data_IF_958023832688
#
_entry.id   IF_958023832688
#
_cell.length_a   1.000
_cell.length_b   1.000
_cell.length_c   1.000
_cell.angle_alpha   90.00
_cell.angle_beta   90.00
_cell.angle_gamma   90.00
#
_symmetry.space_group_name_H-M   'P 1'
#
loop_
_entity.id
_entity.type
_entity.pdbx_description
1 polymer ?
#
# COMPACT_ATOMS: atom_id res chain seq x y z
N UNK A 1 54.91 10.14 25.19
CA UNK A 1 53.41 10.42 24.74
C UNK A 1 53.44 10.47 23.29
N UNK A 2 54.17 10.40 22.80
CA UNK A 2 54.23 10.48 21.25
C UNK A 2 53.84 8.83 20.61
N UNK A 3 53.68 7.81 21.28
CA UNK A 3 53.40 6.33 20.49
C UNK A 3 52.06 6.33 20.25
N UNK A 4 51.10 6.79 20.82
CA UNK A 4 50.05 6.31 21.04
C UNK A 4 49.05 7.25 20.17
N UNK A 5 49.84 8.36 20.19
CA UNK A 5 48.68 9.55 19.17
C UNK A 5 49.10 9.00 17.49
N UNK A 6 50.06 8.61 17.26
CA UNK A 6 50.45 8.52 15.57
C UNK A 6 49.94 6.90 15.92
N UNK A 7 49.68 6.42 16.62
CA UNK A 7 48.58 4.89 16.18
C UNK A 7 47.15 5.43 16.27
N UNK A 8 46.15 6.54 16.66
CA UNK A 8 45.30 6.81 16.74
C UNK A 8 45.01 7.59 15.22
N UNK A 9 46.10 7.91 14.80
CA UNK A 9 46.37 8.97 13.35
C UNK A 9 46.30 7.92 12.29
N UNK A 10 47.19 6.71 12.90
CA UNK A 10 47.07 5.51 11.31
C UNK A 10 45.83 5.15 11.61
N UNK A 11 44.94 4.57 12.57
CA UNK A 11 43.52 3.79 12.50
C UNK A 11 42.70 4.52 11.74
N UNK A 12 42.87 6.35 12.28
CA UNK A 12 41.60 7.31 11.41
C UNK A 12 42.00 7.34 10.09
N UNK A 13 43.17 7.36 9.72
CA UNK A 13 43.43 7.14 8.07
C UNK A 13 43.08 6.28 7.15
N UNK A 14 43.50 5.00 8.14
CA UNK A 14 42.70 3.74 7.69
C UNK A 14 41.32 3.69 7.19
N UNK A 15 40.20 3.89 8.25
CA UNK A 15 39.07 4.32 8.32
C UNK A 15 38.88 5.02 7.32
N UNK A 16 38.81 6.56 6.99
CA UNK A 16 38.64 7.12 5.59
C UNK A 16 38.95 6.70 4.56
N UNK A 17 40.08 5.72 4.74
CA UNK A 17 40.06 5.27 2.94
C UNK A 17 39.34 4.44 2.84
N UNK A 18 38.63 3.32 3.78
CA UNK A 18 37.84 2.05 3.90
C UNK A 18 36.52 2.89 3.55
N UNK A 19 36.21 3.61 4.09
CA UNK A 19 34.85 4.69 3.69
C UNK A 19 34.98 5.16 2.12
N UNK A 20 35.98 6.07 1.93
CA UNK A 20 36.57 6.32 0.34
C UNK A 20 35.98 5.24 -0.25
N UNK A 21 36.83 4.05 -0.45
CA UNK A 21 36.58 2.25 -0.89
C UNK A 21 35.11 1.73 -1.11
N UNK A 22 34.98 2.20 0.22
CA UNK A 22 33.69 1.59 0.49
C UNK A 22 32.36 2.43 -0.13
N UNK A 23 32.50 3.85 -0.54
CA UNK A 23 31.65 4.78 -0.99
C UNK A 23 32.17 4.67 -2.99
N UNK A 24 33.07 4.07 -3.20
CA UNK A 24 33.26 3.66 -4.52
C UNK A 24 33.15 2.73 -5.41
N UNK A 25 33.02 1.79 -4.36
CA UNK A 25 31.97 0.36 -5.03
C UNK A 25 30.60 0.26 -4.92
N UNK A 26 30.04 1.27 -3.87
CA UNK A 26 28.51 1.24 -3.81
C UNK A 26 28.11 2.38 -5.43
N UNK A 27 28.94 3.46 -5.21
CA UNK A 27 28.99 4.25 -6.96
C UNK A 27 29.01 3.96 -8.07
N UNK A 28 30.03 2.43 -7.91
CA UNK A 28 30.15 1.80 -9.47
C UNK A 28 29.51 0.85 -9.89
N UNK A 29 28.85 0.85 -8.38
CA UNK A 29 27.25 -0.25 -8.81
C UNK A 29 26.37 0.08 -9.23
N UNK A 30 25.72 1.57 -8.62
CA UNK A 30 24.82 2.32 -9.58
C UNK A 30 25.01 2.61 -10.50
N UNK A 31 26.57 3.21 -11.32
CA UNK A 31 26.35 4.05 -12.34
C UNK A 31 26.62 2.78 -13.76
N UNK A 32 26.66 1.57 -13.44
CA UNK A 32 26.87 -0.02 -13.94
C UNK A 32 25.39 -0.10 -14.89
N UNK A 33 24.18 0.53 -13.90
CA UNK A 33 22.80 0.02 -14.80
C UNK A 33 22.33 1.14 -15.45
N UNK A 34 23.18 1.59 -16.55
CA UNK A 34 22.13 1.98 -18.31
C UNK A 34 22.02 1.21 -18.92
N UNK A 35 20.46 0.69 -18.87
CA UNK A 35 19.72 0.16 -19.94
C UNK A 35 20.16 0.52 -20.73
N UNK A 36 20.50 -0.64 -21.82
CA UNK A 36 20.55 -0.45 -22.89
C UNK A 36 18.70 -0.76 -23.41
N UNK A 37 18.34 0.06 -23.91
CA UNK A 37 16.75 -0.44 -24.47
C UNK A 37 17.15 -0.54 -25.78
N UNK A 38 17.54 -1.82 -26.54
CA UNK A 38 16.90 -2.41 -27.97
C UNK A 38 15.78 -2.18 -28.73
N UNK A 39 14.96 -1.34 -29.02
CA UNK A 39 13.85 -1.76 -29.17
C UNK A 39 13.61 -2.40 -30.25
N UNK A 40 12.98 -3.62 -29.98
CA UNK A 40 12.84 -4.99 -30.80
C UNK A 40 11.88 -4.35 -31.84
N UNK A 41 11.50 -4.69 -33.39
CA UNK A 41 11.15 -4.24 -34.35
C UNK A 41 9.82 -4.90 -33.75
N UNK A 42 8.27 -4.17 -33.90
CA UNK A 42 7.10 -4.53 -34.31
C UNK A 42 6.62 -4.78 -35.25
N UNK A 43 6.53 -6.30 -35.29
CA UNK A 43 6.00 -7.54 -36.42
C UNK A 43 4.50 -7.24 -36.00
N UNK A 44 3.81 -6.72 -37.47
CA UNK A 44 2.10 -6.69 -37.44
C UNK A 44 2.22 -7.70 -38.12
N UNK A 45 1.27 -9.27 -38.42
CA UNK A 45 1.19 -10.02 -38.77
C UNK A 45 0.04 -11.18 -38.52
N UNK A 46 -1.34 -10.47 -38.25
CA UNK A 46 -2.60 -10.98 -37.74
C UNK A 46 -2.95 -11.80 -37.78
N UNK A 47 -2.65 -13.04 -38.53
CA UNK A 47 -2.79 -14.50 -39.20
C UNK A 47 -1.28 -15.66 -38.61
N UNK A 48 -1.12 -15.72 -37.08
CA UNK A 48 -1.02 -16.92 -36.45
C UNK A 48 -1.70 -17.47 -35.58
N UNK A 49 -2.57 -18.83 -35.80
CA UNK A 49 -3.32 -19.22 -34.77
C UNK A 49 -2.89 -19.46 -33.08
N UNK A 50 -4.24 -19.35 -32.40
CA UNK A 50 -3.54 -19.59 -30.69
C UNK A 50 -3.37 -20.91 -30.90
N UNK A 51 -2.24 -21.37 -30.53
CA UNK A 51 -1.94 -22.27 -29.39
C UNK A 51 -1.60 -21.54 -28.12
N UNK A 52 -2.87 -22.18 -27.41
CA UNK A 52 -3.04 -21.66 -25.71
C UNK A 52 -1.70 -22.55 -25.17
N UNK A 53 -0.53 -21.95 -24.69
CA UNK A 53 0.63 -22.52 -24.27
C UNK A 53 0.78 -22.44 -22.60
N UNK A 54 0.37 -23.74 -22.38
CA UNK A 54 0.20 -23.77 -20.68
C UNK A 54 1.65 -23.33 -20.10
N UNK A 55 1.47 -22.28 -19.61
CA UNK A 55 2.22 -21.52 -18.77
C UNK A 55 2.81 -22.42 -17.23
N UNK A 56 4.08 -23.11 -17.81
CA UNK A 56 4.42 -23.68 -16.37
C UNK A 56 4.75 -22.52 -15.39
N UNK A 57 4.48 -23.02 -14.33
CA UNK A 57 4.38 -21.89 -13.12
C UNK A 57 5.67 -21.96 -12.43
N UNK A 58 6.67 -20.93 -13.32
CA UNK A 58 8.28 -20.95 -13.12
C UNK A 58 8.43 -20.46 -11.23
N UNK A 59 9.61 -20.98 -10.93
CA UNK A 59 9.53 -20.38 -9.82
C UNK A 59 10.55 -19.23 -9.59
N UNK A 60 9.19 -18.23 -9.79
CA UNK A 60 9.84 -16.68 -9.41
C UNK A 60 10.86 -16.38 -7.96
N UNK A 61 11.99 -16.49 -8.35
CA UNK A 61 12.97 -16.18 -7.30
C UNK A 61 12.04 -14.73 -6.32
N UNK A 62 12.19 -14.97 -5.66
CA UNK A 62 10.88 -13.94 -4.87
C UNK A 62 12.12 -12.88 -4.46
N UNK A 63 11.89 -11.68 -4.38
CA UNK A 63 12.74 -9.94 -3.79
C UNK A 63 13.12 -10.33 -2.47
N UNK A 64 13.86 -10.05 -1.70
CA UNK A 64 14.42 -10.17 -0.84
C UNK A 64 13.45 -9.60 0.47
N UNK A 65 12.84 -8.92 -0.20
CA UNK A 65 11.78 -8.02 0.80
C UNK A 65 10.06 -9.09 0.99
N UNK A 66 10.20 -9.43 -0.11
CA UNK A 66 9.11 -11.05 0.34
C UNK A 66 9.86 -11.79 1.55
N UNK A 67 10.95 -12.52 1.21
CA UNK A 67 11.23 -13.09 2.24
C UNK A 67 11.40 -12.48 4.09
N UNK A 68 11.43 -11.04 4.11
CA UNK A 68 11.13 -10.29 5.04
C UNK A 68 9.81 -10.11 5.30
N UNK A 69 8.96 -9.83 4.39
CA UNK A 69 7.62 -9.96 4.37
C UNK A 69 7.14 -11.34 5.07
N UNK A 70 6.83 -11.28 5.92
CA UNK A 70 6.38 -13.14 6.45
C UNK A 70 4.98 -13.14 5.91
N UNK A 71 4.48 -12.53 4.84
CA UNK A 71 3.16 -12.77 4.43
C UNK A 71 3.22 -13.66 2.64
N UNK A 72 2.54 -15.13 2.77
CA UNK A 72 2.54 -15.95 2.20
C UNK A 72 1.53 -15.04 0.72
N UNK A 73 0.28 -14.75 1.23
CA UNK A 73 -0.85 -14.42 0.13
C UNK A 73 -1.37 -13.50 0.89
N UNK A 74 -2.28 -12.81 -0.19
CA UNK A 74 -3.61 -12.13 -0.27
C UNK A 74 -4.44 -12.56 -0.81
N UNK A 75 -5.73 -13.04 -0.36
CA UNK A 75 -7.04 -13.39 -1.04
C UNK A 75 -8.31 -13.19 -0.10
N UNK A 76 -9.06 -12.74 -0.98
CA UNK A 76 -10.83 -12.44 -0.18
C UNK A 76 -10.56 -11.14 1.17
N UNK A 77 -9.41 -10.66 1.16
CA UNK A 77 -8.91 -9.37 2.30
C UNK A 77 -8.66 -10.19 3.20
N UNK A 78 -7.94 -11.19 3.17
CA UNK A 78 -7.21 -11.89 3.99
C UNK A 78 -5.95 -12.05 3.65
N UNK A 79 -5.05 -11.84 4.56
CA UNK A 79 -3.73 -11.62 4.73
C UNK A 79 -3.27 -13.20 5.19
N UNK A 80 -2.50 -14.03 4.68
CA UNK A 80 -2.00 -15.36 5.43
C UNK A 80 -0.82 -15.20 5.38
N UNK A 81 0.36 -15.81 6.69
CA UNK A 81 1.38 -15.30 7.28
C UNK A 81 2.31 -16.59 6.88
N UNK A 82 3.18 -16.99 6.50
CA UNK A 82 4.31 -18.11 6.13
C UNK A 82 4.31 -18.75 7.54
N UNK A 83 4.48 -18.25 8.87
CA UNK A 83 4.67 -18.40 10.04
C UNK A 83 3.59 -18.89 10.97
N UNK A 84 3.43 -19.73 11.35
CA UNK A 84 2.13 -19.72 12.67
C UNK A 84 1.11 -19.83 12.02
N UNK A 85 0.77 -20.76 10.55
CA UNK A 85 -0.93 -20.42 10.21
C UNK A 85 -1.52 -19.13 10.44
N UNK A 86 -1.26 -18.11 10.33
CA UNK A 86 -1.63 -17.01 10.90
C UNK A 86 -2.27 -16.21 9.90
N UNK A 87 -3.52 -15.97 10.05
CA UNK A 87 -4.76 -15.28 9.38
C UNK A 87 -4.91 -13.57 9.89
N UNK A 88 -4.81 -12.67 9.04
CA UNK A 88 -5.23 -11.67 9.45
C UNK A 88 -6.09 -10.86 8.84
N UNK A 89 -6.38 -10.09 8.73
CA UNK A 89 -7.53 -9.01 8.60
C UNK A 89 -7.28 -7.73 8.56
N UNK A 90 -7.05 -7.00 7.48
CA UNK A 90 -7.22 -5.43 7.99
C UNK A 90 -8.84 -4.79 7.72
N UNK A 91 -9.06 -3.43 8.83
CA UNK A 91 -9.99 -2.86 8.74
C UNK A 91 -9.34 -1.32 8.92
N UNK A 92 -10.25 -0.40 7.61
CA UNK A 92 -10.08 1.19 7.80
C UNK A 92 -11.34 1.49 8.71
N UNK A 93 -10.60 2.76 9.51
CA UNK A 93 -11.39 2.82 10.24
C UNK A 93 -11.46 4.60 9.91
N UNK A 94 -12.65 5.25 10.12
CA UNK A 94 -12.86 6.47 10.19
C UNK A 94 -13.64 7.05 11.19
N UNK A 95 -13.16 7.77 12.26
CA UNK A 95 -14.01 8.42 13.37
C UNK A 95 -15.01 9.58 12.91
N UNK A 96 -16.16 9.53 14.01
CA UNK A 96 -16.57 11.21 13.62
C UNK A 96 -15.70 12.48 14.17
N UNK A 97 -16.36 13.60 13.84
CA UNK A 97 -15.09 14.54 14.72
C UNK A 97 -16.33 14.83 16.15
N UNK A 98 -15.33 14.42 16.97
CA UNK A 98 -15.98 14.08 18.71
C UNK A 98 -16.72 15.45 19.13
N UNK A 99 -15.76 16.40 18.78
CA UNK A 99 -16.14 17.93 19.30
C UNK A 99 -17.01 18.36 18.50
N UNK A 100 -17.37 18.34 17.11
CA UNK A 100 -19.19 18.29 16.71
C UNK A 100 -20.30 17.23 17.52
N UNK A 101 -20.01 16.04 18.07
CA UNK A 101 -21.07 15.25 18.69
C UNK A 101 -21.80 16.14 19.88
N UNK A 102 -23.37 16.10 19.82
CA UNK A 102 -24.21 16.43 21.25
C UNK A 102 -23.76 15.55 22.21
N UNK A 103 -24.22 15.72 23.90
CA UNK A 103 -23.38 15.02 24.96
C UNK A 103 -23.80 13.97 24.89
N UNK A 104 -25.52 13.63 24.45
CA UNK A 104 -25.93 11.92 24.10
C UNK A 104 -24.90 10.89 23.15
N UNK A 105 -24.48 12.08 22.22
CA UNK A 105 -23.61 11.16 21.20
C UNK A 105 -22.24 11.03 21.95
N UNK A 106 -21.51 11.86 22.59
CA UNK A 106 -20.73 11.76 23.14
C UNK A 106 -20.93 10.13 24.07
N UNK A 107 -21.83 10.33 24.93
CA UNK A 107 -21.86 9.47 26.13
C UNK A 107 -21.98 7.78 25.24
N UNK A 108 -22.88 8.01 23.61
CA UNK A 108 -22.99 6.58 23.24
C UNK A 108 -21.33 6.15 22.46
N UNK A 109 -21.01 7.01 22.29
CA UNK A 109 -19.47 6.82 21.69
C UNK A 109 -18.43 6.28 23.16
N UNK A 110 -18.76 7.08 23.59
CA UNK A 110 -17.23 6.56 25.03
C UNK A 110 -18.19 4.89 25.50
N UNK A 111 -19.13 5.00 25.86
CA UNK A 111 -20.07 3.10 26.50
C UNK A 111 -19.70 2.78 25.37
N UNK A 112 -20.23 3.06 24.26
CA UNK A 112 -19.64 1.82 22.43
C UNK A 112 -17.71 1.16 22.73
N UNK A 113 -17.08 2.18 22.80
CA UNK A 113 -15.71 2.46 23.30
C UNK A 113 -15.36 1.64 24.89
N UNK A 114 -15.80 1.49 26.11
CA UNK A 114 -15.79 0.84 26.61
C UNK A 114 -16.33 -0.47 26.89
N UNK A 115 -17.22 -0.91 25.70
CA UNK A 115 -18.01 -2.15 25.60
C UNK A 115 -17.28 -2.83 24.58
N UNK A 116 -16.82 -2.00 23.88
CA UNK A 116 -15.32 -3.00 22.91
C UNK A 116 -14.30 -3.48 23.97
N UNK A 117 -13.63 -2.42 24.81
CA UNK A 117 -12.70 -2.77 25.19
C UNK A 117 -12.78 -3.87 26.60
N UNK A 118 -14.02 -4.40 27.03
CA UNK A 118 -14.31 -5.09 27.56
C UNK A 118 -14.71 -6.45 26.59
N UNK A 119 -14.95 -6.66 25.29
CA UNK A 119 -15.50 -7.25 24.88
C UNK A 119 -13.70 -8.12 24.34
N UNK A 120 -12.79 -7.60 24.24
CA UNK A 120 -11.57 -7.71 23.68
C UNK A 120 -11.24 -8.70 24.53
N UNK A 121 -11.22 -9.94 24.16
CA UNK A 121 -10.50 -11.30 24.51
C UNK A 121 -9.36 -11.80 23.83
N UNK A 122 -9.04 -11.32 22.48
CA UNK A 122 -8.12 -11.29 21.27
C UNK A 122 -6.72 -10.21 21.30
N UNK A 123 -6.09 -10.46 20.65
CA UNK A 123 -5.12 -9.00 20.73
C UNK A 123 -5.26 -8.60 18.98
N UNK A 124 -5.62 -7.18 19.37
CA UNK A 124 -5.86 -6.37 17.70
C UNK A 124 -4.44 -5.40 17.96
N UNK A 125 -4.33 -5.33 16.98
CA UNK A 125 -3.38 -3.95 16.66
C UNK A 125 -3.91 -2.56 16.02
N UNK A 126 -3.78 -1.79 16.31
CA UNK A 126 -4.03 -0.54 15.65
C UNK A 126 -2.39 0.11 15.24
N UNK A 127 -3.25 0.70 13.90
CA UNK A 127 -2.34 1.37 12.93
C UNK A 127 -2.86 2.85 12.32
N UNK A 128 -1.74 3.85 12.47
CA UNK A 128 -2.31 4.94 12.34
C UNK A 128 -1.32 5.47 11.19
N UNK A 129 -1.36 6.07 10.01
CA UNK A 129 -0.44 6.29 8.57
C UNK A 129 -0.73 7.88 8.44
N UNK A 130 -0.27 8.89 8.10
CA UNK A 130 -0.32 10.00 7.01
C UNK A 130 -0.56 9.73 5.87
N UNK A 131 -1.32 9.55 4.83
CA UNK A 131 -0.80 9.65 4.00
C UNK A 131 -1.82 11.09 2.54
N UNK A 132 -0.90 11.27 1.94
CA UNK A 132 -1.12 12.92 0.73
C UNK A 132 -2.35 12.32 0.64
N UNK A 133 -3.08 13.35 0.09
CA UNK A 133 -4.58 13.52 0.14
C UNK A 133 -4.05 13.02 -1.66
N UNK A 134 -5.50 12.53 -2.06
CA UNK A 134 -6.18 12.05 -3.26
C UNK A 134 -7.57 12.80 -3.48
N UNK A 135 -7.57 13.46 -4.13
CA UNK A 135 -8.82 14.26 -4.42
C UNK A 135 -9.04 14.09 -6.45
N UNK A 136 -8.61 12.58 -6.92
CA UNK A 136 -8.61 12.61 -8.01
C UNK A 136 -10.17 12.51 -8.75
N UNK A 137 -10.90 10.99 -7.80
CA UNK A 137 -12.23 10.81 -7.89
C UNK A 137 -12.95 11.81 -7.68
N UNK A 138 -13.23 12.66 -6.81
CA UNK A 138 -13.55 13.82 -6.69
C UNK A 138 -13.23 15.06 -7.61
N UNK A 139 -12.37 14.95 -8.33
CA UNK A 139 -11.82 16.06 -9.15
C UNK A 139 -13.01 15.67 -10.60
N UNK A 140 -12.38 14.50 -10.97
CA UNK A 140 -13.08 13.66 -11.85
C UNK A 140 -14.87 14.21 -12.09
N UNK A 141 -15.37 13.78 -10.70
CA UNK A 141 -16.81 14.08 -11.06
C UNK A 141 -16.98 15.30 -10.82
N UNK A 142 -16.05 16.51 -10.34
CA UNK A 142 -16.88 17.55 -10.66
C UNK A 142 -16.73 18.16 -12.14
N UNK A 143 -15.12 17.73 -13.07
CA UNK A 143 -15.35 17.41 -13.94
C UNK A 143 -16.38 16.93 -15.47
N UNK A 144 -16.91 15.59 -14.97
CA UNK A 144 -17.95 15.19 -15.65
C UNK A 144 -19.27 15.59 -15.24
N UNK A 145 -19.47 16.80 -14.19
CA UNK A 145 -20.71 18.05 -14.10
C UNK A 145 -20.45 19.26 -15.63
N UNK A 146 -19.06 19.61 -15.49
CA UNK A 146 -18.62 20.13 -16.27
C UNK A 146 -18.74 20.03 -18.05
N UNK A 147 -18.55 18.65 -18.22
CA UNK A 147 -18.43 18.25 -19.32
C UNK A 147 -19.90 17.50 -20.09
N UNK A 148 -21.08 17.79 -19.10
CA UNK A 148 -22.28 17.30 -19.27
C UNK A 148 -23.13 18.00 -20.06
N UNK A 149 -23.74 17.43 -21.58
CA UNK A 149 -23.98 18.17 -22.54
C UNK A 149 -25.74 18.63 -21.92
N UNK A 150 -26.42 18.40 -20.75
CA UNK A 150 -27.72 18.14 -20.40
C UNK A 150 -27.70 19.80 -20.35
N UNK A 151 -28.72 20.46 -21.40
CA UNK A 151 -29.29 21.75 -21.64
C UNK A 151 -30.06 21.96 -19.87
N UNK A 152 -29.77 20.95 -19.59
CA UNK A 152 -30.83 21.51 -17.90
C UNK A 152 -30.12 21.84 -16.88
N UNK A 153 -28.99 22.09 -16.98
CA UNK A 153 -27.54 22.33 -15.86
C UNK A 153 -27.38 23.99 -15.93
N UNK A 154 -27.75 24.64 -15.40
CA UNK A 154 -27.38 25.80 -15.39
C UNK A 154 -25.73 26.23 -15.58
N UNK A 155 -25.81 27.03 -16.38
CA UNK A 155 -23.63 27.50 -17.21
C UNK A 155 -23.43 27.97 -15.47
N UNK A 156 -24.02 28.09 -14.23
CA UNK A 156 -23.35 29.08 -13.20
C UNK A 156 -22.92 27.47 -12.91
N UNK A 157 -23.32 26.57 -12.79
CA UNK A 157 -23.23 25.38 -12.15
C UNK A 157 -21.93 24.67 -12.70
N UNK A 158 -21.84 24.91 -14.01
CA UNK A 158 -20.61 24.23 -15.19
C UNK A 158 -19.09 25.01 -14.13
N UNK A 159 -19.69 26.77 -14.33
CA UNK A 159 -18.76 27.58 -13.80
C UNK A 159 -18.05 27.34 -12.63
N UNK A 160 -18.88 26.86 -11.73
CA UNK A 160 -18.57 26.73 -10.60
C UNK A 160 -17.67 24.92 -10.83
N UNK A 161 -18.44 23.97 -10.94
CA UNK A 161 -17.28 22.56 -11.36
C UNK A 161 -16.67 22.69 -11.59
N UNK A 162 -16.08 23.71 -12.98
CA UNK A 162 -14.44 23.99 -13.37
C UNK A 162 -13.79 24.60 -12.15
N UNK A 163 -14.63 25.55 -11.45
CA UNK A 163 -13.36 25.80 -10.26
C UNK A 163 -13.15 25.22 -9.06
N UNK A 164 -14.21 24.26 -8.51
CA UNK A 164 -14.17 23.59 -7.70
C UNK A 164 -12.56 21.96 -8.25
N UNK A 165 -12.86 21.76 -9.48
CA UNK A 165 -11.80 20.74 -10.18
C UNK A 165 -10.74 21.52 -10.40
N UNK A 166 -10.52 22.95 -10.76
CA UNK A 166 -9.36 23.43 -9.97
C UNK A 166 -8.55 23.48 -8.94
N UNK A 167 -9.28 23.82 -8.05
CA UNK A 167 -8.97 23.64 -6.62
C UNK A 167 -8.59 22.44 -6.33
N UNK A 168 -9.35 21.61 -6.49
CA UNK A 168 -9.12 20.14 -6.11
C UNK A 168 -7.91 19.72 -6.64
N UNK A 169 -7.44 19.84 -8.07
CA UNK A 169 -5.99 19.79 -8.63
C UNK A 169 -4.86 20.59 -8.09
N UNK A 170 -5.07 21.68 -7.61
CA UNK A 170 -4.61 22.21 -6.61
C UNK A 170 -3.57 21.74 -5.25
N UNK A 171 -4.98 21.64 -4.71
CA UNK A 171 -4.56 20.46 -3.34
C UNK A 171 -3.94 19.45 -3.87
N UNK A 172 -4.28 18.56 -4.44
CA UNK A 172 -3.16 16.84 -5.05
C UNK A 172 -2.04 17.44 -5.46
N UNK A 173 -1.72 18.20 -6.16
CA UNK A 173 0.11 18.91 -6.32
C UNK A 173 0.71 19.76 -5.15
N UNK A 174 -0.44 20.26 -4.24
CA UNK A 174 0.96 20.70 -3.18
C UNK A 174 1.22 20.05 -1.97
N UNK A 175 2.52 19.94 -2.37
CA UNK A 175 3.17 18.57 -1.56
C UNK A 175 3.33 18.43 0.04
N UNK A 176 2.34 19.40 0.78
CA UNK A 176 1.98 19.27 1.51
C UNK A 176 0.74 19.02 2.82
N UNK A 177 -0.19 18.49 1.60
CA UNK A 177 -1.70 18.32 2.86
C UNK A 177 -1.68 16.73 2.54
N UNK A 178 -1.79 16.44 3.79
CA UNK A 178 -1.61 15.14 4.53
C UNK A 178 -3.40 14.71 4.96
N UNK A 179 -3.51 13.56 5.11
CA UNK A 179 -4.77 12.98 5.72
C UNK A 179 -4.01 11.49 6.78
N UNK A 180 -4.94 12.22 7.81
CA UNK A 180 -4.80 10.61 8.79
C UNK A 180 -5.12 9.59 8.62
N UNK A 181 -4.97 8.09 8.15
CA UNK A 181 -5.68 6.94 7.77
C UNK A 181 -5.68 6.36 9.10
N UNK A 182 -6.87 5.93 9.50
CA UNK A 182 -6.46 5.01 10.76
C UNK A 182 -7.17 3.25 10.43
N UNK A 183 -6.37 2.74 10.82
CA UNK A 183 -6.27 0.88 10.89
C UNK A 183 -6.49 0.55 11.65
N UNK A 184 -7.15 -1.09 11.95
CA UNK A 184 -7.59 -1.88 12.87
C UNK A 184 -6.94 -3.37 12.38
N UNK A 185 -5.80 -3.85 12.63
CA UNK A 185 -5.65 -5.46 12.64
C UNK A 185 -5.97 -6.37 13.15
N UNK A 186 -6.50 -7.79 13.33
CA UNK A 186 -7.00 -8.14 13.54
C UNK A 186 -6.73 -9.71 13.29
N UNK A 187 -6.03 -10.62 13.89
CA UNK A 187 -5.52 -11.66 14.16
C UNK A 187 -5.85 -13.41 14.79
N UNK A 188 -5.69 -14.27 13.80
CA UNK A 188 -5.31 -15.58 15.06
C UNK A 188 -4.17 -16.16 14.23
N UNK A 189 -3.64 -16.64 15.25
CA UNK A 189 -2.58 -17.32 15.02
C UNK A 189 -2.76 -19.16 15.40
N UNK A 190 -1.87 -20.01 15.05
CA UNK A 190 -1.55 -20.86 15.62
C UNK A 190 -2.78 -22.32 15.17
N UNK A 191 -3.79 -21.85 14.33
CA UNK A 191 -4.84 -22.55 14.00
C UNK A 191 -4.69 -23.98 12.51
N UNK A 192 -4.84 -24.94 13.41
CA UNK A 192 -4.43 -25.95 12.03
C UNK A 192 -5.46 -26.36 11.11
N UNK A 193 -6.99 -25.87 11.48
CA UNK A 193 -8.14 -26.35 10.29
C UNK A 193 -8.62 -24.57 10.51
N UNK A 194 -8.33 -24.91 9.08
CA UNK A 194 -8.39 -23.55 8.22
C UNK A 194 -9.93 -23.04 8.53
N UNK A 195 -10.65 -23.82 8.54
CA UNK A 195 -12.62 -23.74 8.28
C UNK A 195 -12.47 -22.94 9.91
N UNK A 196 -11.87 -23.72 10.29
CA UNK A 196 -12.93 -23.07 12.34
C UNK A 196 -11.77 -21.79 12.58
N UNK A 197 -10.69 -21.64 12.25
CA UNK A 197 -9.72 -20.21 12.05
C UNK A 197 -10.38 -19.07 11.45
N UNK A 198 -11.40 -19.41 10.01
CA UNK A 198 -11.72 -18.17 8.79
C UNK A 198 -12.61 -18.28 9.89
N UNK A 199 -13.83 -18.83 10.34
CA UNK A 199 -15.05 -18.67 11.30
C UNK A 199 -14.54 -17.80 12.60
N UNK A 200 -13.70 -18.20 13.42
CA UNK A 200 -13.08 -17.61 14.51
C UNK A 200 -13.05 -15.96 14.07
N UNK A 201 -11.90 -16.05 13.11
CA UNK A 201 -11.55 -14.77 12.10
C UNK A 201 -12.92 -13.91 12.22
N UNK A 202 -13.33 -14.43 11.46
CA UNK A 202 -14.66 -13.63 10.86
C UNK A 202 -15.22 -13.08 12.50
N UNK A 203 -15.61 -14.05 13.19
CA UNK A 203 -16.37 -13.66 14.64
C UNK A 203 -15.67 -12.43 14.98
N UNK A 204 -14.47 -12.78 15.57
CA UNK A 204 -13.76 -11.38 16.28
C UNK A 204 -13.70 -10.03 15.52
N UNK A 205 -13.87 -10.10 14.11
CA UNK A 205 -14.30 -8.72 12.89
C UNK A 205 -15.08 -8.29 12.90
N UNK A 206 -16.57 -9.34 13.66
CA UNK A 206 -17.78 -8.65 13.60
C UNK A 206 -17.78 -8.13 14.70
N UNK A 207 -17.42 -8.18 16.04
CA UNK A 207 -17.10 -8.09 16.93
C UNK A 207 -16.43 -6.55 16.90
N UNK A 208 -15.81 -6.56 16.99
CA UNK A 208 -15.05 -5.02 16.69
C UNK A 208 -15.76 -4.35 15.72
N UNK A 209 -16.36 -4.30 14.78
CA UNK A 209 -17.06 -3.80 14.00
C UNK A 209 -18.45 -3.53 14.59
N UNK A 210 -18.78 -4.51 14.92
CA UNK A 210 -20.39 -4.20 15.36
C UNK A 210 -20.46 -2.93 16.68
N UNK A 211 -18.93 -3.10 17.62
CA UNK A 211 -18.23 -1.95 18.75
C UNK A 211 -17.96 -0.98 18.10
N UNK A 212 -17.77 -0.93 16.89
CA UNK A 212 -17.31 0.58 16.25
C UNK A 212 -18.43 1.35 15.71
N UNK A 213 -19.33 0.87 14.99
CA UNK A 213 -19.88 1.02 14.15
C UNK A 213 -21.52 1.84 15.08
N UNK A 214 -21.82 1.19 16.21
CA UNK A 214 -22.42 1.44 17.55
C UNK A 214 -21.97 3.00 18.08
N UNK A 215 -20.62 3.30 17.71
CA UNK A 215 -19.44 4.52 18.28
C UNK A 215 -19.54 5.24 17.26
N UNK A 216 -20.36 5.15 16.28
CA UNK A 216 -20.98 6.06 14.71
C UNK A 216 -19.64 6.10 14.04
N UNK A 217 -18.34 4.93 14.37
CA UNK A 217 -17.89 5.33 12.97
C UNK A 217 -17.76 4.20 11.81
N UNK A 218 -16.85 5.17 11.08
CA UNK A 218 -17.01 4.21 9.72
C UNK A 218 -15.93 2.63 9.50
N UNK A 219 -16.50 1.54 9.60
CA UNK A 219 -15.39 0.53 9.44
C UNK A 219 -15.66 -0.08 8.35
N UNK A 220 -14.56 -0.13 7.80
CA UNK A 220 -14.71 -1.13 6.58
C UNK A 220 -13.40 -2.01 6.09
N UNK A 221 -14.18 -3.42 5.89
CA UNK A 221 -12.69 -4.25 5.68
C UNK A 221 -11.90 -4.19 4.22
N UNK A 222 -10.31 -4.11 4.39
CA UNK A 222 -9.59 -3.22 3.09
C UNK A 222 -10.07 -4.82 2.21
N UNK A 223 -9.89 -4.60 0.81
CA UNK A 223 -10.00 -5.58 -0.25
C UNK A 223 -8.47 -5.41 -0.86
N UNK A 224 -7.92 -6.54 -1.54
CA UNK A 224 -6.76 -6.80 -1.75
C UNK A 224 -6.08 -5.64 -2.06
N UNK A 225 -6.72 -4.86 -3.06
CA UNK A 225 -5.90 -4.01 -3.85
C UNK A 225 -5.65 -2.63 -2.94
N UNK A 226 -6.54 -2.22 -2.03
CA UNK A 226 -6.64 -1.16 -1.10
C UNK A 226 -5.01 -2.05 0.21
N UNK A 227 -5.16 -3.24 0.39
CA UNK A 227 -3.94 -3.78 0.83
C UNK A 227 -2.70 -3.39 0.68
N UNK A 228 -2.60 -3.62 -0.85
CA UNK A 228 -1.50 -3.27 -1.85
C UNK A 228 -0.75 -2.08 -1.49
N UNK A 229 -1.90 -0.93 -1.99
CA UNK A 229 -1.85 0.72 -1.37
C UNK A 229 -1.37 0.85 -0.09
N UNK A 230 -1.90 0.04 1.04
CA UNK A 230 -2.04 0.50 2.26
C UNK A 230 0.32 0.00 2.12
N UNK A 231 0.15 -0.97 1.56
CA UNK A 231 2.28 -1.61 1.72
C UNK A 231 2.75 -0.38 0.73
N UNK A 232 2.36 -0.15 -0.18
CA UNK A 232 2.75 1.06 -0.98
C UNK A 232 3.06 2.38 -0.41
N UNK A 233 1.79 2.62 0.47
CA UNK A 233 2.12 4.26 1.28
C UNK A 233 2.80 4.22 2.31
N UNK A 234 2.96 2.93 3.13
CA UNK A 234 3.67 2.73 4.08
C UNK A 234 5.44 2.45 3.70
N UNK A 235 5.83 1.89 2.67
CA UNK A 235 7.35 1.41 2.33
C UNK A 235 7.52 2.81 1.43
N UNK A 236 6.84 3.64 0.81
CA UNK A 236 7.27 4.38 -0.01
C UNK A 236 6.70 5.79 0.44
N UNK A 237 6.80 6.55 1.70
CA UNK A 237 6.04 7.76 1.93
C UNK A 237 6.57 9.09 1.75
N UNK A 238 5.79 9.51 1.07
CA UNK A 238 5.61 10.72 0.45
C UNK A 238 5.43 10.72 -0.94
N UNK A 239 5.26 9.26 -1.59
CA UNK A 239 4.89 9.07 -2.76
C UNK A 239 3.42 9.02 -3.24
N UNK A 240 2.59 9.29 -4.24
CA UNK A 240 2.05 9.48 -5.16
C UNK A 240 1.51 8.53 -5.88
N UNK A 241 1.84 7.37 -5.61
CA UNK A 241 1.93 5.84 -6.37
C UNK A 241 0.76 5.20 -6.01
N UNK A 242 -0.43 5.03 -7.00
CA UNK A 242 -1.68 4.66 -7.08
C UNK A 242 -1.43 3.13 -7.62
N UNK A 243 -1.79 2.20 -7.18
CA UNK A 243 -2.11 0.73 -7.27
C UNK A 243 -3.41 0.57 -8.11
N UNK A 244 -4.03 1.22 -8.35
CA UNK A 244 -5.83 1.27 -8.71
C UNK A 244 -4.91 2.05 -10.00
N UNK A 245 -4.39 3.04 -10.29
CA UNK A 245 -4.06 3.28 -11.76
C UNK A 245 -3.36 2.42 -12.11
N UNK A 246 -2.03 1.65 -11.51
CA UNK A 246 -1.32 0.75 -12.37
C UNK A 246 -2.17 -0.77 -12.68
N UNK A 247 -2.98 -0.85 -11.92
CA UNK A 247 -3.15 -2.06 -12.12
C UNK A 247 -4.51 -1.95 -14.02
N UNK A 248 -5.35 -0.83 -14.11
CA UNK A 248 -6.38 -0.35 -14.77
C UNK A 248 -4.78 -0.06 -16.18
N UNK A 249 -4.14 0.73 -15.85
CA UNK A 249 -2.84 0.72 -17.29
C UNK A 249 -2.47 -0.16 -17.62
N UNK A 250 -2.62 -1.33 -17.35
CA UNK A 250 -1.62 -2.70 -17.65
C UNK A 250 -0.08 -2.22 -17.04
N UNK A 251 0.49 -2.04 -15.66
CA UNK A 251 2.01 -1.59 -15.54
C UNK A 251 2.57 -2.94 -15.41
N UNK A 252 1.67 -3.73 -15.03
CA UNK A 252 2.30 -5.14 -14.30
C UNK A 252 2.57 -6.21 -15.80
N UNK A 253 2.09 -5.32 -16.81
CA UNK A 253 2.40 -7.15 -17.56
C UNK A 253 3.45 -6.59 -18.55
N UNK A 254 4.36 -5.42 -18.57
CA UNK A 254 5.67 -4.91 -18.47
C UNK A 254 6.63 -5.81 -18.13
N UNK A 255 6.42 -6.25 -16.84
CA UNK A 255 7.37 -6.44 -16.31
C UNK A 255 7.98 -8.07 -16.77
N UNK A 256 8.32 -8.47 -17.62
CA UNK A 256 9.05 -9.50 -17.87
C UNK A 256 9.48 -10.10 -16.60
N UNK A 257 9.57 -11.22 -16.21
CA UNK A 257 10.37 -12.01 -15.20
C UNK A 257 11.70 -12.42 -16.01
N UNK A 258 12.70 -11.78 -15.45
CA UNK A 258 13.87 -11.70 -16.24
C UNK A 258 13.99 -12.91 -16.14
N UNK A 259 14.11 -13.75 -17.83
CA UNK A 259 14.59 -14.92 -18.07
C UNK A 259 15.79 -15.10 -17.56
N UNK A 260 16.72 -16.14 -16.77
CA UNK A 260 17.98 -16.20 -16.41
C UNK A 260 18.31 -16.47 -17.64
N UNK A 261 19.25 -15.52 -18.11
CA UNK A 261 19.96 -16.35 -19.45
C UNK A 261 21.02 -17.36 -18.83
N UNK A 262 20.97 -18.90 -19.00
CA UNK A 262 21.59 -19.69 -18.78
C UNK A 262 22.77 -19.39 -19.68
N UNK A 263 23.91 -19.24 -19.05
CA UNK A 263 25.31 -19.66 -19.64
C UNK A 263 25.36 -20.63 -20.82
N UNK A 264 25.37 -20.41 -21.96
CA UNK A 264 25.31 -21.12 -23.08
C UNK A 264 27.11 -20.36 -23.63
N UNK A 265 28.05 -21.31 -22.67
CA UNK A 265 29.31 -21.26 -22.95
C UNK A 265 29.99 -22.37 -22.47
N UNK A 266 30.60 -23.23 -22.65
CA UNK A 266 31.33 -24.05 -22.87
C UNK A 266 30.76 -25.53 -23.03
#
# INVERSE_FOLDING_TARGET
MGNISNIITMVMVFASIASGIGFWLVYRKQSGAGVNISIGKFDLNPNAGENVRDIKKEEVERSKLQEYLEIEDIENSIIKLKRGNGLRIILSISSPDFALLNDDEKNIFENSLVELGLALNFSIQFFTTSTKVDTKVSAEKALAVTKDIDDAIDQKLKDYSLSLYERLLELENSRHVYVRKSYCVIGIDGVVDKKRALSELRNRVGTVMGALSMAKMRVNVLEKEKIAQLFANVLNKGSNISIEHMLENDVFSTYSVGEKLENSNK
#
